data_IF_452604785340
#
_entry.id   IF_452604785340
#
_cell.length_a   1.000
_cell.length_b   1.000
_cell.length_c   1.000
_cell.angle_alpha   90.00
_cell.angle_beta   90.00
_cell.angle_gamma   90.00
#
_symmetry.space_group_name_H-M   'P 1'
#
loop_
_entity.id
_entity.type
_entity.pdbx_description
1 polymer ?
#
# COMPACT_ATOMS: atom_id res chain seq x y z
N UNK A 1 -0.12 -5.75 -42.47
CA UNK A 1 -0.33 -4.37 -41.39
C UNK A 1 -1.57 -4.69 -40.98
N UNK A 2 -1.16 -5.01 -39.44
CA UNK A 2 -2.49 -5.87 -38.24
C UNK A 2 -2.62 -4.47 -37.74
N UNK A 3 -3.99 -4.00 -38.33
CA UNK A 3 -4.81 -2.99 -37.77
C UNK A 3 -4.44 -2.93 -36.15
N UNK A 4 -4.59 -1.46 -35.42
CA UNK A 4 -4.36 -1.44 -33.91
C UNK A 4 -5.70 -2.28 -33.47
N UNK A 5 -5.42 -2.91 -32.39
CA UNK A 5 -6.96 -3.36 -31.64
C UNK A 5 -8.04 -2.34 -31.32
N UNK A 6 -9.04 -1.71 -31.59
CA UNK A 6 -9.92 -1.77 -31.08
C UNK A 6 -9.18 -0.87 -29.41
N UNK A 7 -9.97 0.46 -29.18
CA UNK A 7 -10.10 1.28 -27.98
C UNK A 7 -11.31 -0.19 -26.99
N UNK A 8 -10.71 -1.14 -26.67
CA UNK A 8 -11.16 -2.18 -25.21
C UNK A 8 -10.95 -1.59 -24.06
N UNK A 9 -11.46 -1.00 -23.51
CA UNK A 9 -11.20 -0.64 -21.87
C UNK A 9 -10.10 -1.47 -21.71
N UNK A 10 -8.53 -1.27 -21.39
CA UNK A 10 -7.66 -1.19 -20.89
C UNK A 10 -8.09 -1.23 -20.11
N UNK A 11 -7.35 -2.22 -18.81
CA UNK A 11 -7.81 -2.06 -17.12
C UNK A 11 -6.32 -1.02 -16.99
N UNK A 12 -6.48 -0.08 -16.78
CA UNK A 12 -5.91 0.54 -16.25
C UNK A 12 -5.27 0.53 -14.95
N UNK A 13 -3.99 0.16 -14.10
CA UNK A 13 -3.56 0.47 -12.94
C UNK A 13 -3.33 1.95 -12.25
N UNK A 14 -3.85 2.43 -11.68
CA UNK A 14 -3.35 3.64 -10.97
C UNK A 14 -2.51 3.02 -9.84
N UNK A 15 -1.13 4.08 -9.98
CA UNK A 15 -0.27 3.80 -8.79
C UNK A 15 -0.20 5.23 -7.69
N UNK A 16 -0.12 4.77 -6.92
CA UNK A 16 -0.57 6.52 -5.46
C UNK A 16 0.90 5.66 -4.96
N UNK A 17 1.40 6.64 -4.30
CA UNK A 17 2.57 7.18 -3.61
C UNK A 17 2.19 7.30 -2.00
N UNK A 18 2.51 7.14 -0.93
CA UNK A 18 2.23 7.02 0.32
C UNK A 18 3.31 7.25 1.08
N UNK A 19 3.72 8.40 1.69
CA UNK A 19 4.69 8.70 2.80
C UNK A 19 4.46 8.74 4.08
N UNK A 20 4.85 8.31 4.90
CA UNK A 20 4.61 7.83 6.53
C UNK A 20 6.15 8.42 6.57
N UNK A 21 6.01 9.56 7.56
CA UNK A 21 7.16 10.79 8.10
C UNK A 21 7.96 9.37 9.51
N UNK A 22 8.78 9.63 9.58
CA UNK A 22 9.70 8.87 10.99
C UNK A 22 8.80 8.98 12.41
N UNK A 23 8.15 8.21 12.65
CA UNK A 23 7.88 7.85 13.60
C UNK A 23 6.42 8.38 14.12
N UNK A 24 5.87 8.32 12.68
CA UNK A 24 4.29 9.13 12.53
C UNK A 24 3.44 7.38 12.08
N UNK A 25 2.59 7.87 11.62
CA UNK A 25 1.58 6.82 11.94
C UNK A 25 0.72 7.31 10.85
N UNK A 26 -0.25 6.54 10.14
CA UNK A 26 -0.92 6.50 8.95
C UNK A 26 -2.44 5.78 9.63
N UNK A 27 -3.58 6.56 10.53
CA UNK A 27 -4.97 5.42 10.78
C UNK A 27 -5.15 4.89 9.14
N UNK A 28 -6.01 3.53 9.30
CA UNK A 28 -6.26 2.86 8.50
C UNK A 28 -7.79 2.98 8.31
N UNK A 29 -8.30 3.01 7.05
CA UNK A 29 -9.42 3.53 6.34
C UNK A 29 -9.60 2.67 5.42
N UNK A 30 -10.54 1.30 5.22
CA UNK A 30 -10.61 0.24 4.49
C UNK A 30 -10.60 0.63 2.75
N UNK A 31 -11.16 2.13 2.72
CA UNK A 31 -12.09 2.36 1.34
C UNK A 31 -10.84 3.32 0.44
N UNK A 32 -9.63 3.65 1.33
CA UNK A 32 -8.43 4.10 0.75
C UNK A 32 -7.38 2.57 0.23
N UNK A 33 -7.88 1.96 0.56
CA UNK A 33 -7.14 0.46 0.34
C UNK A 33 -7.60 -0.89 -0.40
N UNK A 34 -8.54 -0.24 -0.89
CA UNK A 34 -9.11 -1.04 -2.08
C UNK A 34 -9.02 -1.26 -3.61
N UNK A 35 -8.58 -2.73 -3.43
CA UNK A 35 -8.33 -3.19 -4.70
C UNK A 35 -6.66 -2.80 -4.76
N UNK A 36 -6.25 -2.75 -3.94
CA UNK A 36 -4.49 -2.09 -3.64
C UNK A 36 -3.41 -3.06 -3.63
N UNK A 37 -2.69 -3.61 -4.39
CA UNK A 37 -1.36 -4.07 -3.85
C UNK A 37 -0.10 -3.16 -3.65
N UNK A 38 0.32 -3.10 -2.44
CA UNK A 38 1.13 -2.04 -1.68
C UNK A 38 2.81 -2.81 -1.41
N UNK A 39 2.88 -2.34 -2.35
CA UNK A 39 4.56 -2.76 -1.88
C UNK A 39 5.20 -1.41 -0.99
N UNK A 40 6.38 -2.09 -0.01
CA UNK A 40 7.40 -1.61 0.42
C UNK A 40 8.25 -0.86 -0.26
N UNK A 41 8.73 0.39 -0.76
CA UNK A 41 9.29 0.84 -1.45
C UNK A 41 10.92 1.47 -0.91
N UNK A 42 10.86 1.91 0.24
CA UNK A 42 11.52 2.42 1.03
C UNK A 42 11.37 2.58 2.25
N UNK A 43 11.51 2.44 3.68
CA UNK A 43 11.58 2.47 4.92
C UNK A 43 11.52 1.06 5.57
N UNK A 44 10.50 1.25 6.68
CA UNK A 44 9.56 -0.23 7.11
C UNK A 44 8.70 0.54 7.95
N UNK A 45 7.57 -0.59 7.70
CA UNK A 45 6.34 -0.10 7.91
C UNK A 45 5.89 -1.33 9.16
N UNK A 46 5.46 -1.13 10.22
CA UNK A 46 4.50 -1.85 10.94
C UNK A 46 2.84 -2.11 10.96
N UNK A 47 2.55 -2.85 10.44
CA UNK A 47 1.08 -2.93 9.80
C UNK A 47 0.11 -3.36 11.99
N UNK A 48 -0.28 -2.59 12.05
CA UNK A 48 -1.07 -2.90 13.72
C UNK A 48 -2.27 -2.91 13.54
N UNK A 49 -3.16 -4.07 13.91
CA UNK A 49 -4.13 -4.77 13.96
C UNK A 49 -4.71 -4.86 15.28
N UNK A 50 -6.56 -4.83 14.94
CA UNK A 50 -7.33 -4.21 16.27
C UNK A 50 -6.98 -5.43 17.34
N UNK A 51 -6.65 -6.08 16.80
CA UNK A 51 -6.39 -7.29 18.50
C UNK A 51 -4.86 -7.16 18.66
N UNK A 52 -4.29 -6.00 18.85
CA UNK A 52 -2.85 -5.32 19.81
C UNK A 52 -1.97 -6.56 19.04
N UNK A 53 -1.94 -6.96 18.08
CA UNK A 53 -0.67 -7.74 17.30
C UNK A 53 -0.21 -6.79 16.19
N UNK A 54 0.88 -7.05 15.66
CA UNK A 54 1.53 -5.88 14.99
C UNK A 54 2.78 -7.16 14.16
N UNK A 55 2.72 -6.55 12.44
CA UNK A 55 4.18 -7.05 11.87
C UNK A 55 4.82 -6.22 11.14
N UNK A 56 6.42 -6.07 10.92
CA UNK A 56 6.85 -5.00 10.57
C UNK A 56 7.40 -5.93 8.98
N UNK A 57 7.14 -5.11 7.99
CA UNK A 57 7.94 -5.31 6.70
C UNK A 57 8.39 -3.87 5.93
N UNK A 58 9.75 -4.53 5.64
CA UNK A 58 11.05 -3.77 4.75
C UNK A 58 10.69 -3.93 3.22
N UNK A 59 11.95 -2.90 2.49
CA UNK A 59 11.44 -2.92 1.47
C UNK A 59 11.35 -4.38 0.35
N UNK A 60 10.42 -4.11 -0.69
CA UNK A 60 10.19 -5.06 -1.29
C UNK A 60 9.29 -5.78 -1.29
N UNK A 61 8.61 -5.84 -0.04
CA UNK A 61 7.51 -6.47 0.57
C UNK A 61 6.26 -6.34 -0.66
N UNK A 62 5.59 -6.80 -0.71
CA UNK A 62 4.09 -6.94 -1.37
C UNK A 62 3.34 -7.44 -0.74
N UNK A 63 2.32 -6.26 -0.41
CA UNK A 63 1.44 -6.17 0.68
C UNK A 63 -0.17 -6.47 0.08
N UNK A 64 -0.91 -6.61 1.05
CA UNK A 64 -2.13 -6.64 0.93
C UNK A 64 -2.96 -6.66 1.72
N UNK A 65 -4.25 -5.52 1.99
CA UNK A 65 -4.49 -5.11 3.78
C UNK A 65 -5.87 -6.01 4.07
N UNK A 66 -6.62 -6.17 3.16
CA UNK A 66 -8.29 -6.84 3.02
C UNK A 66 -7.82 -8.33 3.58
N UNK A 67 -8.77 -7.89 4.96
CA UNK A 67 -9.24 -8.78 5.83
C UNK A 67 -8.41 -9.11 7.16
N UNK A 68 -6.91 -8.23 7.04
CA UNK A 68 -6.14 -8.07 7.88
C UNK A 68 -6.73 -7.37 9.17
N UNK A 69 -7.60 -7.05 9.80
CA UNK A 69 -8.38 -5.93 10.45
C UNK A 69 -7.14 -4.95 10.94
N UNK A 70 -6.58 -4.60 10.28
CA UNK A 70 -5.86 -3.22 10.78
C UNK A 70 -6.92 -2.02 11.23
N UNK A 71 -5.76 -1.38 12.09
CA UNK A 71 -5.90 0.25 12.31
C UNK A 71 -5.42 1.45 11.72
N UNK A 72 -3.89 0.77 11.77
CA UNK A 72 -3.11 1.89 11.91
C UNK A 72 -1.70 0.76 10.86
N UNK A 73 -0.90 1.80 10.26
CA UNK A 73 0.63 1.72 9.37
C UNK A 73 1.14 2.32 9.75
N UNK A 74 1.94 2.20 11.26
CA UNK A 74 2.79 2.80 11.61
C UNK A 74 4.58 2.71 10.59
N UNK A 75 5.56 4.13 11.01
CA UNK A 75 6.43 3.98 10.93
C UNK A 75 7.71 4.06 12.26
N UNK A 76 7.96 2.71 11.69
CA UNK A 76 8.94 2.85 13.46
C UNK A 76 10.26 3.49 13.31
N UNK A 77 10.99 3.88 11.98
CA UNK A 77 12.08 3.92 11.46
C UNK A 77 12.43 5.37 11.75
N UNK A 78 13.81 5.75 11.55
CA UNK A 78 14.20 7.34 11.64
C UNK A 78 13.94 8.34 10.89
N UNK A 79 13.72 7.55 9.31
CA UNK A 79 13.80 8.17 7.83
C UNK A 79 12.01 7.72 7.44
N UNK A 80 11.74 8.89 6.66
CA UNK A 80 10.61 8.28 6.21
C UNK A 80 10.64 6.50 5.41
N UNK A 81 8.82 6.25 5.38
CA UNK A 81 8.77 5.08 4.91
C UNK A 81 7.42 5.40 3.40
N UNK A 82 8.09 4.44 2.71
CA UNK A 82 7.24 5.52 1.19
C UNK A 82 6.31 3.72 0.73
N UNK A 83 5.63 4.02 0.76
CA UNK A 83 4.44 2.47 0.34
C UNK A 83 4.05 3.22 -1.32
N UNK A 84 4.10 1.74 -1.96
CA UNK A 84 3.38 2.54 -3.74
C UNK A 84 2.33 1.40 -3.68
N UNK A 85 1.12 2.00 -3.66
CA UNK A 85 -0.23 1.02 -4.13
C UNK A 85 -0.62 1.17 -5.32
N UNK A 86 -0.67 0.00 -5.99
CA UNK A 86 -1.37 -0.32 -7.12
C UNK A 86 -2.80 -0.48 -7.17
N UNK A 87 -3.63 0.02 -7.64
CA UNK A 87 -5.03 -0.43 -7.65
C UNK A 87 -5.65 -0.62 -8.91
N UNK A 88 -6.41 -1.12 -9.54
CA UNK A 88 -7.43 -0.95 -10.88
C UNK A 88 -8.17 0.88 -11.13
N UNK A 89 -8.06 1.13 -11.86
CA UNK A 89 -9.05 2.23 -12.38
C UNK A 89 -10.50 1.63 -12.09
#
# INVERSE_FOLDING_TARGET
MSSPPAPGLYCVFRRREVVIPAGDQLPYVDEDWADALVVVASGEVDLCCSRGGSRRFGPGSLLFFVGLGLVALRNPGLGPTVLVAHSRS
#
